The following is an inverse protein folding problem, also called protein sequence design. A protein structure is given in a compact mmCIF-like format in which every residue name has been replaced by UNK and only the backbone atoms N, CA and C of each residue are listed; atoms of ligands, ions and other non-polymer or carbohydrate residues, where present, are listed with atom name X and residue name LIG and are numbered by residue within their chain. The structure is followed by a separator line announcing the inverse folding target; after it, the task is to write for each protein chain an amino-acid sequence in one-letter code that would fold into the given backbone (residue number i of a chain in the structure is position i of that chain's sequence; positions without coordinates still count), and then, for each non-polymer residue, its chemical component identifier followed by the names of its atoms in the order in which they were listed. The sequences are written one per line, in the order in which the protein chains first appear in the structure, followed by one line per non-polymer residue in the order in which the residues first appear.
data_IF_900414124686
#
_entry.id   IF_900414124686
#
_cell.length_a   1.000
_cell.length_b   1.000
_cell.length_c   1.000
_cell.angle_alpha   90.00
_cell.angle_beta   90.00
_cell.angle_gamma   90.00
#
_symmetry.space_group_name_H-M   'P 1'
#
loop_
_entity.id
_entity.type
_entity.pdbx_description
1 polymer ?
#
# COMPACT_ATOMS: atom_id res chain seq x y z
N UNK A 1 31.80 3.50 4.83
CA UNK A 1 31.35 2.15 3.57
C UNK A 1 29.40 2.85 3.90
N UNK A 2 29.04 3.53 3.04
CA UNK A 2 27.72 4.20 2.71
C UNK A 2 26.72 3.37 3.22
N UNK A 3 26.06 3.49 4.46
CA UNK A 3 24.63 3.10 5.01
C UNK A 3 23.94 2.98 3.83
N UNK A 4 23.80 2.18 2.76
CA UNK A 4 22.59 2.46 1.72
C UNK A 4 21.56 1.60 2.35
N UNK A 5 20.34 2.64 2.97
CA UNK A 5 19.05 1.61 3.16
C UNK A 5 18.38 1.34 1.80
N UNK A 6 17.77 -0.13 1.55
CA UNK A 6 17.27 -0.36 0.43
C UNK A 6 15.80 0.06 0.28
N UNK A 7 15.17 0.14 -0.98
CA UNK A 7 13.93 0.48 -1.46
C UNK A 7 12.78 0.06 -0.28
N UNK A 8 12.48 -1.38 -0.29
CA UNK A 8 11.53 -1.51 0.86
C UNK A 8 11.71 -0.95 2.17
N UNK A 9 12.84 -0.55 2.66
CA UNK A 9 13.64 -0.08 4.13
C UNK A 9 12.25 1.31 3.78
N UNK A 10 12.73 2.28 2.56
CA UNK A 10 12.40 3.48 2.58
C UNK A 10 10.65 3.19 2.42
N UNK A 11 10.73 2.34 1.82
CA UNK A 11 9.03 2.06 1.09
C UNK A 11 7.62 1.96 2.65
N UNK A 12 8.65 0.89 3.45
CA UNK A 12 8.17 0.74 4.57
C UNK A 12 7.86 1.96 5.45
N UNK A 13 9.11 2.73 5.81
CA UNK A 13 8.93 3.82 6.66
C UNK A 13 7.94 5.39 6.11
N UNK A 14 8.08 4.95 4.95
CA UNK A 14 7.21 6.14 3.73
C UNK A 14 5.60 5.52 4.43
N UNK A 15 5.20 3.94 4.43
CA UNK A 15 3.92 3.91 4.62
C UNK A 15 3.48 4.11 5.78
N UNK A 16 4.44 3.72 6.74
CA UNK A 16 4.13 3.86 8.30
C UNK A 16 3.86 5.22 8.59
N UNK A 17 4.38 6.43 8.29
CA UNK A 17 4.37 7.71 8.25
C UNK A 17 3.37 8.41 7.61
N UNK A 18 2.84 7.71 6.65
CA UNK A 18 1.58 8.17 5.99
C UNK A 18 0.29 7.67 7.03
N UNK A 19 0.74 6.76 7.35
CA UNK A 19 -0.33 6.08 8.23
C UNK A 19 -0.39 6.83 9.71
N UNK A 20 0.62 7.18 10.22
CA UNK A 20 0.85 8.27 11.74
C UNK A 20 -0.07 9.16 11.20
N UNK A 21 0.50 10.06 9.85
CA UNK A 21 -0.09 11.32 9.47
C UNK A 21 -1.35 11.31 9.55
N UNK A 22 -2.51 10.22 8.32
CA UNK A 22 -3.56 10.08 8.42
C UNK A 22 -3.85 9.69 9.82
N UNK A 23 -3.42 9.01 10.64
CA UNK A 23 -4.31 8.39 11.90
C UNK A 23 -4.50 10.47 12.34
N UNK A 24 -3.77 10.94 12.62
CA UNK A 24 -3.89 12.30 13.53
C UNK A 24 -4.70 13.22 12.68
N UNK A 25 -4.79 13.10 11.18
CA UNK A 25 -5.83 14.12 10.51
C UNK A 25 -7.26 13.61 10.38
N UNK A 26 -7.24 12.05 10.51
CA UNK A 26 -8.40 11.10 10.83
C UNK A 26 -8.75 10.38 11.89
N UNK A 27 -9.17 10.50 12.87
CA UNK A 27 -9.09 9.70 13.92
C UNK A 27 -9.69 8.55 14.36
N UNK A 28 -10.81 8.55 13.61
CA UNK A 28 -11.38 7.17 12.91
C UNK A 28 -10.15 6.47 12.03
N UNK A 29 -9.89 6.75 11.74
CA UNK A 29 -8.85 5.50 10.71
C UNK A 29 -7.54 4.93 12.01
N UNK A 30 -7.63 5.56 13.34
CA UNK A 30 -7.16 4.91 14.14
C UNK A 30 -7.91 3.70 14.59
N UNK A 31 -9.32 4.00 14.81
CA UNK A 31 -9.94 3.34 15.87
C UNK A 31 -10.08 1.98 14.89
N UNK A 32 -10.45 2.32 13.13
CA UNK A 32 -10.01 1.19 12.58
C UNK A 32 -9.19 0.20 12.56
N UNK A 33 -8.41 0.45 13.08
CA UNK A 33 -7.04 -0.02 12.77
C UNK A 33 -6.67 -0.79 13.73
N UNK A 34 -7.13 -0.31 15.36
CA UNK A 34 -7.80 -1.44 16.70
C UNK A 34 -8.71 -2.04 16.51
N UNK A 35 -9.83 -1.78 15.53
CA UNK A 35 -10.84 -2.86 15.31
C UNK A 35 -10.57 -4.25 14.32
N UNK A 36 -9.64 -3.62 13.50
CA UNK A 36 -8.80 -4.63 12.61
C UNK A 36 -8.02 -5.89 13.39
N UNK A 37 -6.91 -5.00 13.84
CA UNK A 37 -5.79 -5.67 14.93
C UNK A 37 -7.15 -6.82 16.02
N UNK A 38 -8.26 -7.11 16.54
CA UNK A 38 -8.91 -7.49 17.21
C UNK A 38 -9.55 -8.34 16.35
N UNK A 39 -10.18 -8.34 15.19
CA UNK A 39 -10.51 -9.21 14.52
C UNK A 39 -9.69 -10.07 13.74
N UNK A 40 -8.77 -9.74 13.27
CA UNK A 40 -7.26 -10.48 12.82
C UNK A 40 -6.72 -11.47 13.83
N UNK A 41 -6.91 -10.82 14.83
CA UNK A 41 -6.36 -12.24 16.29
C UNK A 41 -7.61 -13.15 16.57
N UNK A 42 -8.78 -12.85 16.63
CA UNK A 42 -9.67 -13.43 16.70
C UNK A 42 -10.01 -14.22 15.73
N UNK A 43 -9.95 -14.28 14.60
CA UNK A 43 -9.88 -14.94 13.23
C UNK A 43 -8.88 -16.32 13.45
N UNK A 44 -7.19 -15.85 13.99
CA UNK A 44 -6.27 -16.91 13.71
C UNK A 44 -6.45 -17.76 15.39
N UNK A 45 -6.71 -16.80 16.42
CA UNK A 45 -7.36 -18.37 17.13
C UNK A 45 -8.38 -18.71 17.36
N UNK A 46 -8.92 -18.73 16.44
CA UNK A 46 -10.59 -19.70 16.37
C UNK A 46 -10.24 -20.43 15.19
N UNK A 47 -9.56 -20.46 13.99
CA UNK A 47 -9.12 -21.27 12.77
C UNK A 47 -7.28 -21.52 13.28
N UNK A 48 -6.89 -22.65 13.61
CA UNK A 48 -5.30 -22.79 13.81
C UNK A 48 -4.85 -23.12 12.41
N UNK A 49 -5.75 -24.11 11.46
CA UNK A 49 -5.41 -24.15 10.40
C UNK A 49 -5.21 -23.13 9.73
N UNK A 50 -6.13 -22.49 9.42
CA UNK A 50 -5.69 -20.90 8.58
C UNK A 50 -4.26 -20.26 9.47
N UNK A 51 -4.58 -20.20 10.26
CA UNK A 51 -2.87 -19.65 11.29
C UNK A 51 -1.99 -20.68 10.88
N UNK A 52 -1.66 -22.00 11.06
CA UNK A 52 -0.82 -22.49 10.33
C UNK A 52 -0.46 -22.48 8.90
N UNK A 53 -1.55 -21.97 7.68
CA UNK A 53 -1.32 -21.41 6.35
C UNK A 53 -0.48 -20.23 6.57
N UNK A 54 -0.61 -19.63 6.81
CA UNK A 54 -0.52 -18.41 7.12
C UNK A 54 1.08 -17.84 7.60
N UNK A 55 1.45 -18.51 8.38
CA UNK A 55 2.69 -18.96 9.30
C UNK A 55 3.66 -19.58 8.10
N UNK A 56 3.14 -20.97 7.77
CA UNK A 56 4.17 -21.65 6.39
C UNK A 56 4.27 -20.78 4.83
N UNK A 57 3.49 -19.88 4.84
CA UNK A 57 3.37 -18.89 3.63
C UNK A 57 3.80 -17.80 4.05
N UNK A 58 4.58 -17.20 4.99
CA UNK A 58 5.07 -15.63 5.37
C UNK A 58 4.05 -14.33 5.21
N UNK A 59 2.97 -14.93 5.58
CA UNK A 59 2.05 -13.91 5.36
C UNK A 59 1.95 -13.06 7.18
N UNK A 60 1.99 -13.82 8.00
CA UNK A 60 1.71 -12.96 8.59
C UNK A 60 2.36 -11.47 9.04
N UNK A 61 3.84 -11.53 8.52
CA UNK A 61 4.50 -10.50 8.87
C UNK A 61 3.81 -9.49 8.03
N UNK A 62 3.33 -9.64 7.00
CA UNK A 62 2.87 -8.48 5.82
C UNK A 62 1.16 -8.09 6.20
N UNK A 63 0.46 -8.77 7.24
CA UNK A 63 -0.89 -8.87 7.26
C UNK A 63 -1.03 -7.61 8.01
N UNK A 64 0.16 -7.11 9.40
CA UNK A 64 -0.16 -5.59 10.78
C UNK A 64 -0.17 -4.20 9.42
N UNK A 65 0.84 -4.76 8.59
CA UNK A 65 1.83 -3.41 7.76
C UNK A 65 0.95 -3.20 6.39
N UNK A 66 0.04 -4.01 5.77
CA UNK A 66 -0.56 -4.22 4.67
C UNK A 66 -1.60 -3.08 4.38
N UNK A 67 -1.16 -1.83 3.76
CA UNK A 67 -2.15 -0.89 3.55
C UNK A 67 -1.94 -0.52 2.43
N UNK A 68 -3.27 0.49 1.60
CA UNK A 68 -3.14 0.93 0.15
C UNK A 68 -3.51 2.33 0.04
N UNK A 69 -2.99 3.20 0.07
CA UNK A 69 -3.26 4.19 -0.30
C UNK A 69 -4.15 5.07 -1.98
N UNK A 70 -5.09 6.00 -2.25
CA UNK A 70 -5.14 6.31 -3.09
C UNK A 70 -5.08 7.97 -2.82
N UNK A 71 -4.42 8.49 -4.18
CA UNK A 71 -4.62 10.58 -4.57
C UNK A 71 -4.60 10.37 -6.00
N UNK A 72 -5.19 11.78 -6.19
CA UNK A 72 -5.51 12.50 -8.01
C UNK A 72 -4.40 13.24 -7.88
N UNK A 73 -3.97 13.62 -8.78
CA UNK A 73 -2.99 14.76 -9.77
C UNK A 73 -4.21 15.09 -11.42
N UNK A 74 -3.63 16.17 -11.16
CA UNK A 74 -4.54 17.01 -12.23
C UNK A 74 -3.63 16.84 -13.71
N UNK A 75 -2.78 16.59 -13.72
CA UNK A 75 -1.79 16.43 -14.78
C UNK A 75 -0.66 15.51 -14.84
N UNK A 76 -0.76 14.83 -16.45
CA UNK A 76 0.46 14.04 -16.71
C UNK A 76 1.57 14.11 -16.08
N UNK A 77 2.48 15.49 -15.76
CA UNK A 77 3.32 15.91 -15.53
C UNK A 77 3.41 15.59 -14.32
N UNK A 78 2.97 15.77 -13.38
CA UNK A 78 2.73 15.49 -11.79
C UNK A 78 3.00 13.94 -11.85
N UNK A 79 1.73 12.98 -12.60
CA UNK A 79 2.21 11.68 -12.47
C UNK A 79 3.40 11.41 -12.89
N UNK A 80 3.83 11.86 -13.70
CA UNK A 80 5.17 11.47 -14.15
C UNK A 80 6.74 11.81 -13.36
N UNK A 81 6.47 12.87 -12.30
CA UNK A 81 6.98 13.16 -11.14
C UNK A 81 6.61 12.03 -10.30
N UNK A 82 5.56 11.58 -9.68
CA UNK A 82 5.19 11.04 -9.04
C UNK A 82 5.59 9.44 -9.21
N UNK A 83 5.61 9.11 -10.58
CA UNK A 83 6.14 7.56 -10.94
C UNK A 83 7.56 7.84 -10.78
N UNK A 84 8.35 8.64 -10.23
CA UNK A 84 10.36 8.66 -10.05
C UNK A 84 10.25 8.75 -8.64
N UNK A 85 9.45 9.52 -7.87
CA UNK A 85 9.25 9.44 -6.35
C UNK A 85 8.84 7.90 -6.33
N UNK A 86 8.14 7.13 -6.46
CA UNK A 86 7.55 6.01 -6.00
C UNK A 86 8.67 4.62 -6.62
N UNK A 87 9.58 5.02 -7.37
CA UNK A 87 11.08 4.36 -8.23
C UNK A 87 11.44 4.01 -7.23
N UNK A 88 11.84 5.47 -6.60
CA UNK A 88 13.23 5.37 -5.14
C UNK A 88 12.39 4.29 -4.00
N UNK A 89 10.86 4.45 -3.62
CA UNK A 89 10.35 3.01 -3.38
C UNK A 89 10.51 1.65 -3.63
N UNK A 90 10.88 1.33 -4.79
CA UNK A 90 10.82 -0.39 -5.65
C UNK A 90 9.47 -0.21 -6.35
N UNK A 91 8.23 0.68 -6.65
CA UNK A 91 6.94 0.63 -6.43
C UNK A 91 7.53 1.16 -7.80
N UNK A 92 6.49 0.33 -8.50
CA UNK A 92 6.28 0.74 -10.09
C UNK A 92 4.58 0.43 -10.63
N UNK A 93 4.58 1.20 -11.91
CA UNK A 93 3.42 1.13 -11.93
C UNK A 93 2.45 -0.09 -12.85
N UNK A 94 1.72 -0.36 -12.24
CA UNK A 94 0.99 -1.63 -12.38
C UNK A 94 -0.34 -2.03 -12.97
N UNK A 95 -0.94 -2.10 -14.52
CA UNK A 95 -1.74 -2.52 -14.65
C UNK A 95 -2.40 -1.05 -15.11
N UNK A 96 -3.67 -0.79 -15.42
CA UNK A 96 -4.03 0.05 -16.07
C UNK A 96 -5.88 0.01 -16.06
N UNK A 97 -6.22 0.92 -15.17
CA UNK A 97 -7.96 1.17 -15.06
C UNK A 97 -8.47 2.40 -15.37
N UNK A 98 -9.59 1.76 -16.43
CA UNK A 98 -10.70 3.38 -17.01
C UNK A 98 -12.08 3.45 -16.10
N UNK A 99 -12.01 4.25 -15.23
CA UNK A 99 -13.40 4.39 -14.59
C UNK A 99 -14.17 5.17 -15.17
N UNK A 100 -14.08 5.43 -16.39
CA UNK A 100 -14.95 6.05 -17.41
C UNK A 100 -15.78 4.99 -17.74
N UNK A 101 -16.23 3.86 -17.95
CA UNK A 101 -16.93 3.12 -17.82
C UNK A 101 -17.72 3.07 -16.75
N UNK A 102 -17.86 3.10 -15.60
CA UNK A 102 -18.26 3.15 -14.54
C UNK A 102 -19.05 5.30 -14.13
N UNK A 103 -18.77 5.66 -15.11
CA UNK A 103 -19.11 7.37 -15.00
C UNK A 103 -18.58 8.11 -14.13
N UNK A 104 -17.15 7.74 -13.71
CA UNK A 104 -16.16 8.69 -13.30
C UNK A 104 -15.49 8.75 -13.96
N UNK A 105 -14.91 9.94 -14.36
CA UNK A 105 -14.26 10.34 -15.50
C UNK A 105 -12.65 10.30 -15.36
N UNK A 106 -12.48 9.38 -14.84
CA UNK A 106 -10.79 9.27 -14.55
C UNK A 106 -9.83 7.78 -15.10
N UNK A 107 -8.76 8.06 -15.49
CA UNK A 107 -7.88 6.90 -15.62
C UNK A 107 -6.90 6.49 -14.37
N UNK A 108 -6.66 5.14 -14.36
CA UNK A 108 -5.88 5.04 -13.07
C UNK A 108 -4.51 4.04 -13.11
N UNK A 109 -4.01 3.44 -12.35
CA UNK A 109 -2.65 2.86 -12.13
C UNK A 109 -2.16 2.38 -10.72
N UNK A 110 -1.68 1.38 -9.99
CA UNK A 110 -1.75 0.99 -8.85
C UNK A 110 0.36 1.14 -8.79
N UNK A 111 0.61 2.05 -7.88
CA UNK A 111 2.37 1.98 -7.94
C UNK A 111 2.54 0.72 -6.84
N UNK A 112 2.91 0.09 -6.79
CA UNK A 112 3.58 -0.92 -6.13
C UNK A 112 5.11 -2.09 -6.18
N UNK A 113 5.05 -2.79 -5.52
CA UNK A 113 6.10 -3.55 -5.52
C UNK A 113 5.66 -4.91 -6.73
N UNK A 114 6.73 -5.39 -7.43
CA UNK A 114 6.89 -6.00 -8.23
C UNK A 114 7.45 -7.64 -7.62
N UNK A 115 8.77 -7.77 -6.72
CA UNK A 115 8.88 -8.59 -6.48
C UNK A 115 8.40 -9.15 -5.18
N UNK A 116 8.38 -10.71 -4.97
CA UNK A 116 7.88 -11.58 -4.13
C UNK A 116 8.63 -11.39 -2.90
N UNK A 117 9.88 -11.04 -2.56
CA UNK A 117 10.21 -11.03 -1.29
C UNK A 117 9.93 -9.13 -0.95
N UNK A 118 10.00 -8.05 -1.73
CA UNK A 118 9.87 -6.88 -1.69
C UNK A 118 8.14 -7.04 -1.12
N UNK A 119 7.04 -7.72 -1.83
CA UNK A 119 5.93 -8.01 -1.30
C UNK A 119 5.57 -8.43 -0.33
N UNK A 120 6.42 -9.41 0.06
CA UNK A 120 6.32 -10.71 1.44
C UNK A 120 6.49 -9.37 2.66
N UNK A 121 7.44 -8.93 2.49
CA UNK A 121 8.07 -7.71 3.34
C UNK A 121 6.89 -6.54 3.84
N UNK A 122 6.85 -5.66 2.37
CA UNK A 122 6.05 -4.65 2.86
C UNK A 122 4.86 -4.27 1.21
N UNK A 123 3.86 -4.70 1.42
CA UNK A 123 2.74 -4.50 -0.16
C UNK A 123 1.84 -3.66 -0.35
N UNK A 124 2.60 -2.13 0.67
CA UNK A 124 2.03 -1.08 0.37
C UNK A 124 2.25 -0.82 -1.20
N UNK A 125 1.19 0.05 -1.58
CA UNK A 125 0.69 0.23 -3.06
C UNK A 125 -0.39 1.41 -2.88
N UNK A 126 -0.25 2.52 -3.96
CA UNK A 126 -0.91 3.50 -3.86
C UNK A 126 -1.34 3.41 -5.54
N UNK A 127 -3.25 3.31 -5.13
CA UNK A 127 -3.65 4.24 -6.36
C UNK A 127 -3.14 5.43 -7.42
N UNK A 128 -3.27 5.84 -8.16
CA UNK A 128 -3.37 6.98 -8.62
C UNK A 128 -4.76 6.92 -9.61
N UNK A 129 -5.14 8.44 -9.76
CA UNK A 129 -6.16 8.32 -10.66
C UNK A 129 -5.56 10.10 -11.20
N UNK A 130 -5.68 10.03 -12.90
CA UNK A 130 -5.96 10.78 -13.60
C UNK A 130 -7.16 11.45 -14.63
N UNK A 131 -7.10 12.71 -13.65
CA UNK A 131 -8.60 13.38 -14.51
C UNK A 131 -8.13 13.98 -15.94
N UNK A 132 -8.55 12.98 -17.28
CA UNK A 132 -7.98 13.57 -18.30
C UNK A 132 -8.69 15.48 -18.53
N UNK A 133 -7.92 15.73 -19.31
CA UNK A 133 -8.40 17.17 -19.32
C UNK A 133 -9.68 17.48 -20.09
#
# INVERSE_FOLDING_TARGET
MANSITADEIREQFSQAMSAMYQQEVPQYGTLLELVADVNLAVLENNPQLHEKMVNADELARLNVERHGAIRVGTAQELATLRRMFAIMGMYPVSYYDLSQAGVPVHSTAFRPIDDASLARNPFRVFYLLTPP
#
